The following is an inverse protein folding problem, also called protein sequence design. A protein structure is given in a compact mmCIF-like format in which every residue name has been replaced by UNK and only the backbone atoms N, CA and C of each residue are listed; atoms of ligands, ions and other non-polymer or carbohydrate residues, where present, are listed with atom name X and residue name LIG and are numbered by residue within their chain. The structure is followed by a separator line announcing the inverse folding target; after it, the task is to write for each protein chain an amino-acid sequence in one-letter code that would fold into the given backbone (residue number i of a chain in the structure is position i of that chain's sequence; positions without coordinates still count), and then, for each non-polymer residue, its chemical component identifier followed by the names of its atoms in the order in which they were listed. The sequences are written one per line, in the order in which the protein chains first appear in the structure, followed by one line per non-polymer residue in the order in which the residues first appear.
data_IF_758107681370
#
_entry.id   IF_758107681370
#
_cell.length_a   1.000
_cell.length_b   1.000
_cell.length_c   1.000
_cell.angle_alpha   90.00
_cell.angle_beta   90.00
_cell.angle_gamma   90.00
#
_symmetry.space_group_name_H-M   'P 1'
#
loop_
_entity.id
_entity.type
_entity.pdbx_description
1 polymer ?
#
# COMPACT_ATOMS: atom_id res chain seq x y z
N UNK A 1 23.12 -6.07 -5.83
CA UNK A 1 21.98 -5.64 -5.32
C UNK A 1 21.78 -4.50 -4.11
N UNK A 2 23.40 -4.60 -3.20
CA UNK A 2 23.33 -3.80 -2.38
C UNK A 2 23.75 -2.48 -2.51
N UNK A 3 24.56 -2.21 -3.89
CA UNK A 3 24.35 -0.97 -4.43
C UNK A 3 22.62 -0.19 -5.42
N UNK A 4 21.52 -1.54 -4.82
CA UNK A 4 20.05 -0.46 -4.98
C UNK A 4 19.71 -0.04 -3.98
N UNK A 5 20.46 0.27 -2.72
CA UNK A 5 20.16 0.61 -1.70
C UNK A 5 19.25 2.11 -1.64
N UNK A 6 19.06 2.47 -1.49
CA UNK A 6 18.41 3.87 -1.32
C UNK A 6 19.03 4.84 -0.82
N UNK A 7 19.71 5.84 -1.18
CA UNK A 7 20.90 7.00 -0.53
C UNK A 7 19.92 8.26 -0.05
N UNK A 8 20.30 8.71 0.95
CA UNK A 8 19.97 10.14 1.23
C UNK A 8 20.94 11.10 0.07
N UNK A 9 20.52 12.50 0.18
CA UNK A 9 21.31 12.99 -0.54
C UNK A 9 22.47 13.16 -0.81
N UNK A 10 22.85 12.91 0.54
CA UNK A 10 24.82 12.44 1.01
C UNK A 10 25.21 11.63 0.16
N UNK A 11 24.56 10.61 0.04
CA UNK A 11 24.55 9.41 -0.88
C UNK A 11 24.96 8.31 0.33
N UNK A 12 24.68 8.35 1.67
CA UNK A 12 24.32 7.48 2.84
C UNK A 12 23.29 6.17 2.53
N UNK A 13 23.37 5.11 2.57
CA UNK A 13 21.94 4.17 2.55
C UNK A 13 21.54 4.11 3.72
N UNK A 14 19.82 4.09 3.09
CA UNK A 14 18.73 4.57 4.07
C UNK A 14 18.62 2.88 4.72
N UNK A 15 18.71 2.21 6.24
CA UNK A 15 19.16 1.35 6.99
C UNK A 15 17.21 1.74 7.33
N UNK A 16 16.88 -0.04 7.23
CA UNK A 16 15.47 0.70 7.66
C UNK A 16 16.07 -0.57 9.04
N UNK A 17 15.76 0.27 10.71
CA UNK A 17 15.97 0.19 11.83
C UNK A 17 15.17 0.37 12.80
N UNK A 18 14.11 0.45 12.70
CA UNK A 18 12.45 1.05 13.44
C UNK A 18 11.61 0.15 13.46
N UNK A 19 10.90 -0.86 13.10
CA UNK A 19 10.38 -2.23 13.16
C UNK A 19 10.89 -3.40 13.38
N UNK A 20 10.11 -4.21 14.59
CA UNK A 20 10.10 -5.30 14.24
C UNK A 20 9.28 -5.98 13.74
N UNK A 21 9.71 -6.68 12.56
CA UNK A 21 8.45 -7.45 11.43
C UNK A 21 8.06 -9.04 11.83
N UNK A 22 9.21 -9.26 12.59
CA UNK A 22 8.71 -10.91 13.47
C UNK A 22 8.24 -11.04 14.51
N UNK A 23 8.03 -9.91 15.16
CA UNK A 23 7.27 -9.94 16.38
C UNK A 23 8.04 -10.71 17.96
N UNK A 24 9.41 -10.78 17.16
CA UNK A 24 10.40 -11.68 18.80
C UNK A 24 11.15 -10.37 19.87
N UNK A 25 10.21 -8.57 19.34
CA UNK A 25 10.53 -7.38 20.62
C UNK A 25 11.85 -6.80 20.17
N UNK A 26 12.35 -7.20 18.92
CA UNK A 26 13.43 -7.11 18.65
C UNK A 26 13.62 -6.25 17.14
N UNK A 27 14.14 -4.78 17.40
CA UNK A 27 13.76 -3.87 16.30
C UNK A 27 14.80 -4.76 15.09
N UNK A 28 14.47 -4.89 14.12
CA UNK A 28 15.52 -5.61 13.05
C UNK A 28 16.22 -4.31 12.05
N UNK A 29 17.57 -4.64 12.15
CA UNK A 29 18.31 -3.84 11.19
C UNK A 29 18.38 -4.43 9.63
N UNK A 30 17.35 -4.85 8.99
CA UNK A 30 16.85 -6.47 8.08
C UNK A 30 17.44 -5.89 7.03
N UNK A 31 17.55 -4.50 6.97
CA UNK A 31 18.20 -4.72 5.30
C UNK A 31 18.22 -2.67 4.96
N UNK A 32 18.50 -2.88 3.90
CA UNK A 32 18.50 -1.36 2.78
C UNK A 32 17.04 -1.51 2.89
N UNK A 33 16.50 0.10 2.84
CA UNK A 33 15.28 0.46 1.55
C UNK A 33 16.40 0.70 0.42
N UNK A 34 15.48 -0.26 -0.61
CA UNK A 34 15.46 -0.15 -1.92
C UNK A 34 15.33 0.83 -2.64
N UNK A 35 16.05 1.21 -3.72
CA UNK A 35 15.49 2.16 -4.78
C UNK A 35 15.14 1.73 -6.16
N UNK A 36 13.80 1.63 -6.32
CA UNK A 36 13.27 1.65 -7.87
C UNK A 36 14.22 1.99 -8.94
N UNK A 37 14.79 3.36 -8.66
CA UNK A 37 15.44 4.01 -9.51
C UNK A 37 16.16 3.22 -10.49
N UNK A 38 16.68 1.90 -9.53
CA UNK A 38 17.72 1.59 -9.81
C UNK A 38 17.67 0.12 -10.84
N UNK A 39 18.32 0.30 -11.83
CA UNK A 39 18.03 -0.97 -13.41
C UNK A 39 17.76 -2.09 -12.59
N UNK A 40 18.56 -2.82 -11.82
CA UNK A 40 18.94 -3.78 -11.74
C UNK A 40 17.52 -4.72 -10.89
N UNK A 41 17.03 -3.80 -10.02
CA UNK A 41 16.69 -3.79 -8.61
C UNK A 41 15.02 -3.76 -9.38
N UNK A 42 14.77 -2.49 -10.57
CA UNK A 42 13.32 -2.69 -11.32
C UNK A 42 13.24 -3.87 -11.79
N UNK A 43 14.54 -4.19 -12.66
CA UNK A 43 14.28 -5.46 -13.38
C UNK A 43 13.78 -6.84 -12.44
N UNK A 44 14.55 -6.88 -11.63
CA UNK A 44 14.19 -7.86 -10.50
C UNK A 44 12.75 -7.90 -10.22
N UNK A 45 12.31 -6.75 -9.66
CA UNK A 45 10.82 -6.10 -9.45
C UNK A 45 9.50 -6.51 -10.44
N UNK A 46 10.46 -6.50 -11.89
CA UNK A 46 9.14 -6.67 -12.85
C UNK A 46 8.97 -8.29 -13.24
N UNK A 47 10.37 -8.95 -13.24
CA UNK A 47 10.25 -10.29 -13.33
C UNK A 47 9.78 -10.85 -12.08
N UNK A 48 9.93 -10.76 -11.00
CA UNK A 48 8.95 -11.14 -9.45
C UNK A 48 7.42 -11.01 -9.62
N UNK A 49 6.92 -9.72 -10.19
CA UNK A 49 5.63 -9.30 -10.90
C UNK A 49 5.05 -10.31 -11.89
N UNK A 50 5.71 -10.30 -12.93
CA UNK A 50 5.44 -11.23 -14.10
C UNK A 50 5.59 -12.63 -13.42
N UNK A 51 6.20 -13.36 -12.81
CA UNK A 51 6.21 -14.58 -11.85
C UNK A 51 4.42 -14.82 -11.41
N UNK A 52 4.84 -13.91 -10.56
CA UNK A 52 3.34 -13.96 -9.78
C UNK A 52 1.82 -14.40 -10.56
N UNK A 53 1.90 -13.31 -11.87
CA UNK A 53 0.86 -13.13 -12.55
C UNK A 53 1.23 -14.69 -13.66
N UNK A 54 1.93 -15.12 -13.80
CA UNK A 54 2.19 -16.05 -14.89
C UNK A 54 1.72 -17.36 -14.28
N UNK A 55 2.75 -17.43 -12.69
CA UNK A 55 2.79 -19.04 -12.27
C UNK A 55 1.53 -19.50 -11.34
N UNK A 56 0.78 -18.32 -10.53
CA UNK A 56 0.13 -18.35 -9.66
C UNK A 56 -1.41 -17.37 -10.44
N UNK A 57 -1.84 -16.89 -11.53
CA UNK A 57 -2.52 -16.01 -12.02
C UNK A 57 -3.68 -15.10 -10.55
N UNK A 58 -2.57 -14.59 -10.10
CA UNK A 58 -3.10 -13.26 -8.91
C UNK A 58 -3.80 -12.48 -9.85
N UNK A 59 -4.87 -11.35 -9.47
CA UNK A 59 -5.38 -10.89 -10.06
C UNK A 59 -4.69 -9.04 -9.96
N UNK A 60 -4.08 -9.15 -8.91
CA UNK A 60 -2.87 -8.10 -9.01
C UNK A 60 -2.01 -8.01 -7.64
N UNK A 61 -1.14 -7.32 -7.28
CA UNK A 61 -0.16 -7.35 -6.62
C UNK A 61 0.31 -5.72 -5.73
N UNK A 62 0.56 -6.11 -4.33
CA UNK A 62 0.75 -4.98 -3.41
C UNK A 62 2.44 -5.03 -3.52
N UNK A 63 2.59 -3.33 -3.36
CA UNK A 63 3.43 -2.77 -2.58
C UNK A 63 3.98 -2.51 -1.14
N UNK A 64 4.64 -2.94 -0.99
CA UNK A 64 4.10 -2.38 0.77
C UNK A 64 5.50 -1.15 0.68
N UNK A 65 5.56 -0.48 1.19
CA UNK A 65 6.06 0.75 1.48
C UNK A 65 6.67 2.01 0.08
N UNK A 66 5.44 2.30 -0.85
CA UNK A 66 5.39 2.84 -1.79
C UNK A 66 5.37 4.34 -1.42
N UNK A 67 5.15 4.52 -0.29
CA UNK A 67 5.16 5.93 -0.06
C UNK A 67 6.52 6.77 0.49
N UNK A 68 7.54 5.68 0.22
CA UNK A 68 9.04 6.26 0.22
C UNK A 68 9.60 6.64 -0.94
N UNK A 69 10.32 7.87 -0.69
CA UNK A 69 11.04 8.94 -1.55
C UNK A 69 11.74 9.64 -0.49
N UNK A 70 12.97 9.56 -1.56
CA UNK A 70 14.33 10.31 -1.20
C UNK A 70 14.53 11.04 -2.74
N UNK A 71 14.91 12.17 -2.39
CA UNK A 71 16.25 12.87 -3.39
C UNK A 71 17.52 11.96 -3.28
N UNK A 72 17.58 10.93 -3.83
CA UNK A 72 18.93 10.01 -4.40
C UNK A 72 19.97 10.56 -5.28
N UNK A 73 20.91 10.56 -5.17
CA UNK A 73 21.82 11.18 -5.97
C UNK A 73 22.21 10.32 -7.38
N UNK A 74 22.00 9.00 -7.45
CA UNK A 74 22.23 7.98 -8.01
C UNK A 74 21.50 7.58 -9.17
N UNK A 75 19.94 7.72 -8.54
CA UNK A 75 18.88 7.15 -9.36
C UNK A 75 17.27 7.80 -8.78
N UNK A 76 16.56 8.69 -9.41
CA UNK A 76 15.40 8.99 -9.25
C UNK A 76 14.13 7.19 -8.69
N UNK A 77 13.84 7.46 -7.54
CA UNK A 77 12.91 6.76 -6.83
C UNK A 77 11.53 6.67 -7.73
N UNK A 78 10.80 7.98 -8.39
CA UNK A 78 9.73 8.14 -8.89
C UNK A 78 9.58 7.75 -10.45
N UNK A 79 10.39 7.81 -10.79
CA UNK A 79 11.16 7.57 -12.49
C UNK A 79 11.22 5.98 -12.19
N UNK A 80 11.76 5.31 -11.11
CA UNK A 80 11.66 4.18 -11.60
C UNK A 80 10.22 3.41 -11.19
N UNK A 81 9.75 3.83 -10.09
CA UNK A 81 8.30 3.73 -9.99
C UNK A 81 7.51 3.43 -11.52
N UNK A 82 7.38 4.70 -12.57
CA UNK A 82 6.57 4.72 -13.73
C UNK A 82 7.18 4.02 -14.48
N UNK A 83 8.56 3.66 -14.23
CA UNK A 83 9.31 2.49 -15.62
C UNK A 83 8.77 1.34 -15.14
N UNK A 84 8.75 1.45 -13.44
CA UNK A 84 7.78 -0.59 -13.24
C UNK A 84 6.67 -0.83 -13.66
N UNK A 85 5.46 0.61 -13.32
CA UNK A 85 4.13 0.69 -13.45
C UNK A 85 3.87 0.32 -15.47
N UNK A 86 4.79 1.11 -15.78
CA UNK A 86 4.81 1.12 -17.69
C UNK A 86 4.81 -0.57 -18.31
N UNK A 87 6.15 -0.82 -17.34
CA UNK A 87 6.26 -2.16 -17.64
C UNK A 87 5.05 -3.42 -17.51
N UNK A 88 4.75 -3.13 -16.48
CA UNK A 88 3.85 -4.74 -15.78
C UNK A 88 2.72 -3.95 -16.40
N UNK A 89 1.94 -2.20 -16.77
CA UNK A 89 0.69 -2.59 -17.67
C UNK A 89 0.74 -2.80 -19.01
N UNK A 90 1.89 -2.93 -19.61
CA UNK A 90 2.20 -3.27 -20.86
C UNK A 90 2.05 -4.65 -21.17
N UNK A 91 2.55 -5.45 -20.12
CA UNK A 91 2.45 -6.84 -20.16
C UNK A 91 0.82 -7.20 -19.57
N UNK A 92 0.70 -6.31 -18.31
CA UNK A 92 -0.21 -7.12 -17.99
C UNK A 92 -1.86 -5.89 -17.67
N UNK A 93 -2.61 -5.44 -18.81
CA UNK A 93 -2.76 -4.72 -19.01
C UNK A 93 -4.24 -4.79 -17.87
N UNK A 94 -4.65 -6.20 -18.07
CA UNK A 94 -5.92 -6.62 -17.06
C UNK A 94 -5.91 -6.49 -15.13
N UNK A 95 -4.43 -6.81 -15.11
CA UNK A 95 -3.78 -6.93 -13.84
C UNK A 95 -3.87 -5.55 -12.88
N UNK A 96 -4.00 -5.45 -10.95
CA UNK A 96 -3.65 -4.59 -10.46
C UNK A 96 -2.42 -4.15 -10.04
N UNK A 97 -2.04 -3.19 -9.75
CA UNK A 97 -0.76 -2.62 -9.29
C UNK A 97 -1.61 -1.72 -7.84
N UNK A 98 -1.11 -1.80 -6.83
CA UNK A 98 -1.74 -1.68 -5.07
C UNK A 98 -0.48 -1.18 -4.36
N UNK A 99 -0.79 0.04 -3.92
CA UNK A 99 0.52 0.27 -2.98
C UNK A 99 0.23 0.53 -1.38
N UNK A 100 1.11 0.51 -0.53
CA UNK A 100 0.78 1.33 1.06
C UNK A 100 1.13 2.73 1.36
N UNK A 101 0.00 3.16 1.63
CA UNK A 101 0.05 4.59 1.65
C UNK A 101 0.51 5.44 -0.29
N UNK A 102 0.63 6.79 0.08
CA UNK A 102 0.79 7.31 -1.24
C UNK A 102 1.42 8.90 -0.71
N UNK A 103 1.77 9.19 -1.92
CA UNK A 103 1.75 10.61 -2.33
C UNK A 103 1.33 10.82 -3.82
N UNK A 104 0.63 12.63 -3.75
CA UNK A 104 0.43 13.06 -5.05
C UNK A 104 1.03 12.58 -6.12
N UNK A 105 2.13 12.43 -6.23
CA UNK A 105 2.76 11.92 -7.53
C UNK A 105 2.88 10.70 -7.97
N UNK A 106 2.13 9.90 -7.44
CA UNK A 106 2.34 8.58 -7.50
C UNK A 106 0.82 7.78 -7.81
N UNK A 107 -0.08 8.50 -7.37
CA UNK A 107 -1.77 8.45 -7.33
C UNK A 107 -2.47 7.78 -8.62
N UNK A 108 -2.07 8.58 -9.93
CA UNK A 108 -1.88 8.19 -11.11
C UNK A 108 -1.28 6.80 -11.66
N UNK A 109 -0.51 6.22 -11.01
CA UNK A 109 0.76 5.36 -11.23
C UNK A 109 -0.10 4.02 -10.72
N UNK A 110 -0.58 3.64 -9.79
CA UNK A 110 -1.61 2.71 -8.87
C UNK A 110 -2.89 2.50 -8.95
N UNK A 111 -3.89 1.54 -9.32
CA UNK A 111 -4.90 1.23 -9.20
C UNK A 111 -5.76 1.72 -7.80
N UNK A 112 -5.06 1.41 -6.31
CA UNK A 112 -5.70 1.12 -5.46
C UNK A 112 -4.55 0.83 -4.25
N UNK A 113 -4.69 1.97 -3.07
CA UNK A 113 -3.96 1.91 -2.08
C UNK A 113 -4.62 1.67 -0.71
N UNK A 114 -3.47 0.99 -0.09
CA UNK A 114 -4.11 0.74 1.35
C UNK A 114 -3.62 2.14 2.75
N UNK A 115 -4.38 2.64 2.93
CA UNK A 115 -4.17 3.83 3.07
C UNK A 115 -4.14 4.02 4.81
N UNK A 116 -3.43 4.70 5.64
CA UNK A 116 -3.67 4.53 6.98
C UNK A 116 -4.33 5.79 7.38
N UNK A 117 -4.74 6.60 7.17
CA UNK A 117 -5.60 7.91 7.51
C UNK A 117 -6.84 8.74 6.10
N UNK A 118 -6.98 8.00 5.26
CA UNK A 118 -7.81 8.60 3.94
C UNK A 118 -8.79 8.90 4.22
N UNK A 119 -9.26 9.71 2.97
CA UNK A 119 -8.23 9.94 1.53
C UNK A 119 -7.23 11.02 1.19
N UNK A 120 -6.11 10.62 1.33
CA UNK A 120 -4.93 10.99 1.28
C UNK A 120 -4.91 12.66 0.49
N UNK A 121 -4.21 13.50 0.71
CA UNK A 121 -4.27 15.03 0.37
C UNK A 121 -5.66 16.02 0.09
N UNK A 122 -5.27 17.20 0.00
CA UNK A 122 -6.66 18.24 0.32
C UNK A 122 -7.28 17.49 0.01
N UNK A 123 -8.78 18.22 0.20
CA UNK A 123 -10.28 17.60 0.06
C UNK A 123 -10.48 16.13 -0.39
N UNK A 124 -9.82 15.41 -0.45
CA UNK A 124 -9.62 13.87 -0.86
C UNK A 124 -8.79 13.98 -2.15
N UNK A 125 -8.26 14.52 -2.45
CA UNK A 125 -7.32 14.76 -4.04
C UNK A 125 -6.92 13.43 -4.67
N UNK A 126 -6.27 12.86 -3.80
CA UNK A 126 -6.37 11.09 -4.34
C UNK A 126 -7.25 10.50 -4.73
N UNK A 127 -8.81 10.91 -4.65
CA UNK A 127 -9.89 10.20 -5.54
C UNK A 127 -9.36 10.28 -6.94
N UNK A 128 -9.05 11.58 -7.29
CA UNK A 128 -9.53 11.85 -8.99
C UNK A 128 -8.84 10.82 -9.63
N UNK A 129 -7.89 10.32 -9.35
CA UNK A 129 -6.46 9.06 -9.52
C UNK A 129 -6.77 7.76 -9.37
N UNK A 130 -7.23 7.17 -8.08
CA UNK A 130 -7.29 6.23 -7.48
C UNK A 130 -8.25 6.10 -6.54
N UNK A 131 -8.42 4.86 -5.87
CA UNK A 131 -9.14 4.42 -4.42
C UNK A 131 -8.25 3.95 -3.21
N UNK A 132 -9.26 4.05 -2.37
CA UNK A 132 -8.48 3.42 -1.30
C UNK A 132 -8.81 2.02 -0.57
N UNK A 133 -8.45 1.01 0.09
CA UNK A 133 -9.08 0.43 0.81
C UNK A 133 -8.66 0.36 2.48
N UNK A 134 -9.50 -0.41 3.17
CA UNK A 134 -8.75 0.07 5.06
C UNK A 134 -6.91 -0.24 5.03
N UNK A 135 -6.26 0.25 5.24
CA UNK A 135 -5.35 0.35 5.87
C UNK A 135 -4.77 -1.31 6.49
N UNK A 136 -4.15 -1.90 5.73
CA UNK A 136 -3.43 -3.69 6.42
C UNK A 136 -3.09 -3.16 7.76
N UNK A 137 -2.67 -2.55 8.38
CA UNK A 137 -2.25 -2.18 10.01
C UNK A 137 -3.93 -2.26 10.68
N UNK A 138 -4.87 -2.16 10.14
CA UNK A 138 -5.74 -2.19 10.92
C UNK A 138 -6.11 -3.49 11.33
N UNK A 139 -7.29 -4.37 12.86
CA UNK A 139 -6.59 -5.47 13.29
C UNK A 139 -7.87 -5.96 12.37
N UNK A 140 -7.80 -7.63 12.64
CA UNK A 140 -8.80 -8.45 12.10
C UNK A 140 -10.17 -8.51 13.57
N UNK A 141 -11.03 -9.37 13.33
CA UNK A 141 -12.15 -9.32 14.62
C UNK A 141 -11.60 -9.84 15.71
N UNK A 142 -10.65 -10.55 15.82
CA UNK A 142 -9.88 -11.45 16.75
C UNK A 142 -8.82 -10.22 17.81
N UNK A 143 -8.54 -9.08 17.01
CA UNK A 143 -8.02 -8.16 18.04
C UNK A 143 -6.16 -8.02 16.95
N UNK A 144 -5.96 -8.74 16.29
CA UNK A 144 -4.59 -8.80 15.40
C UNK A 144 -4.82 -8.08 14.23
N UNK A 145 -3.34 -7.22 14.61
CA UNK A 145 -2.91 -6.91 13.18
C UNK A 145 -1.59 -7.36 12.11
N UNK A 146 -1.42 -8.29 12.75
CA UNK A 146 -0.13 -9.11 12.51
C UNK A 146 0.43 -8.82 12.64
N UNK A 147 1.88 -8.41 12.03
CA UNK A 147 3.06 -7.85 11.81
C UNK A 147 2.73 -6.00 12.02
N UNK A 148 1.94 -5.60 12.27
CA UNK A 148 1.76 -4.35 12.58
C UNK A 148 1.23 -3.70 13.83
N UNK A 149 2.40 -3.36 14.41
CA UNK A 149 2.16 -3.11 16.27
C UNK A 149 1.07 -2.21 16.33
N UNK A 150 0.16 -1.46 15.75
CA UNK A 150 -0.68 -0.68 16.02
C UNK A 150 -2.32 -1.93 16.63
N UNK A 151 -2.45 -2.91 16.30
CA UNK A 151 -3.66 -3.90 16.99
C UNK A 151 -3.53 -3.86 17.96
N UNK A 152 -2.22 -3.94 18.62
CA UNK A 152 -1.86 -4.15 20.60
C UNK A 152 -2.09 -2.63 21.08
N UNK A 153 -2.32 -1.39 20.38
CA UNK A 153 -2.00 -0.34 20.94
C UNK A 153 -3.48 0.42 21.37
N UNK A 154 -3.37 0.99 23.00
CA UNK A 154 -4.54 1.61 23.33
C UNK A 154 -5.28 2.58 22.41
N UNK A 155 -5.05 3.30 21.31
CA UNK A 155 -5.12 4.38 20.54
C UNK A 155 -5.89 3.23 19.28
N UNK A 156 -5.85 2.23 19.03
CA UNK A 156 -6.22 1.22 18.42
C UNK A 156 -7.94 1.56 17.62
N UNK A 157 -7.76 2.79 17.14
CA UNK A 157 -9.19 3.13 16.90
C UNK A 157 -8.93 3.09 15.48
N UNK A 158 -8.84 1.99 14.81
CA UNK A 158 -8.91 1.71 13.52
C UNK A 158 -10.24 1.76 12.65
N UNK A 159 -11.43 2.17 13.13
CA UNK A 159 -12.62 2.64 12.47
C UNK A 159 -12.86 3.93 12.10
N UNK A 160 -11.94 5.44 12.78
CA UNK A 160 -12.12 6.79 12.52
C UNK A 160 -11.23 6.91 11.45
N UNK A 161 -10.12 6.54 11.12
CA UNK A 161 -9.20 7.14 10.48
C UNK A 161 -9.34 6.93 8.49
N UNK A 162 -10.26 5.98 8.44
CA UNK A 162 -10.63 5.88 6.94
C UNK A 162 -12.04 6.18 7.07
N UNK A 163 -12.08 6.99 6.30
CA UNK A 163 -13.68 7.26 6.27
C UNK A 163 -14.10 6.71 5.28
N UNK A 164 -15.54 5.69 5.97
CA UNK A 164 -15.66 4.46 5.24
C UNK A 164 -16.46 5.24 4.01
N UNK A 165 -16.85 6.29 3.55
CA UNK A 165 -17.73 6.80 3.04
C UNK A 165 -16.61 6.86 1.39
N UNK A 166 -15.55 6.57 1.27
CA UNK A 166 -14.21 6.87 0.17
C UNK A 166 -13.98 6.00 0.37
N UNK A 167 -13.86 4.85 1.48
CA UNK A 167 -12.40 3.63 1.46
C UNK A 167 -13.52 2.10 0.86
N UNK A 168 -13.13 2.14 0.03
CA UNK A 168 -13.64 0.58 -0.60
C UNK A 168 -13.07 -0.85 1.24
N UNK A 169 -14.62 -1.07 1.29
CA UNK A 169 -14.38 -2.23 2.00
C UNK A 169 -13.80 -3.27 2.08
N UNK A 170 -12.70 -3.72 3.33
CA UNK A 170 -11.95 -4.88 3.20
C UNK A 170 -12.12 -5.84 4.75
N UNK A 171 -11.78 -7.02 4.83
CA UNK A 171 -11.54 -7.52 5.86
C UNK A 171 -10.00 -7.96 5.90
N UNK A 172 -9.11 -8.01 7.03
CA UNK A 172 -8.30 -9.25 7.36
C UNK A 172 -8.80 -10.60 8.40
N UNK A 173 -8.35 -11.82 7.76
CA UNK A 173 -8.59 -12.96 8.60
C UNK A 173 -7.29 -13.41 8.37
N UNK A 174 -7.54 -13.84 9.78
CA UNK A 174 -6.24 -15.11 10.16
C UNK A 174 -6.35 -16.61 10.48
N UNK A 175 -6.07 -17.45 10.02
CA UNK A 175 -6.37 -18.76 10.17
C UNK A 175 -6.75 -19.13 11.80
N UNK A 176 -7.92 -19.67 11.98
CA UNK A 176 -9.52 -19.63 12.87
C UNK A 176 -10.13 -18.95 13.39
N UNK A 177 -10.17 -17.64 11.94
CA UNK A 177 -10.99 -16.40 12.58
C UNK A 177 -12.14 -16.80 11.90
N UNK A 178 -12.24 -17.24 10.82
CA UNK A 178 -13.67 -17.76 10.22
C UNK A 178 -14.69 -19.40 11.22
N UNK A 179 -13.53 -19.81 11.97
CA UNK A 179 -14.38 -20.75 13.33
C UNK A 179 -14.79 -19.78 14.28
N UNK A 180 -13.91 -18.84 14.51
CA UNK A 180 -14.46 -18.32 15.99
C UNK A 180 -15.47 -16.93 16.08
N UNK A 181 -15.15 -16.53 14.94
CA UNK A 181 -15.53 -15.03 14.31
C UNK A 181 -16.53 -14.86 13.20
N UNK A 182 -16.85 -16.44 12.78
CA UNK A 182 -17.61 -16.33 11.45
C UNK A 182 -19.08 -15.63 11.29
N UNK A 183 -19.79 -15.56 12.44
CA UNK A 183 -21.17 -15.07 12.50
C UNK A 183 -20.61 -13.37 12.41
N UNK A 184 -19.69 -12.63 13.09
CA UNK A 184 -19.43 -10.86 13.28
C UNK A 184 -18.92 -11.22 11.50
N UNK A 185 -17.87 -11.78 11.08
CA UNK A 185 -17.51 -11.09 9.04
C UNK A 185 -18.47 -11.17 8.70
N UNK A 186 -19.41 -12.19 8.74
CA UNK A 186 -20.69 -12.57 7.81
C UNK A 186 -21.89 -10.88 8.10
N UNK A 187 -21.61 -10.76 9.43
CA UNK A 187 -22.07 -9.73 9.32
C UNK A 187 -21.58 -8.70 8.48
N UNK A 188 -20.40 -8.02 8.66
CA UNK A 188 -19.88 -7.17 8.30
C UNK A 188 -19.89 -6.81 6.67
N UNK A 189 -19.74 -8.32 6.40
CA UNK A 189 -19.84 -8.55 4.89
C UNK A 189 -21.19 -8.10 4.25
N UNK A 190 -22.67 -8.34 5.25
CA UNK A 190 -23.51 -8.05 4.48
C UNK A 190 -23.82 -6.31 4.50
N UNK A 191 -23.34 -5.60 5.48
CA UNK A 191 -23.02 -4.38 5.72
C UNK A 191 -22.13 -3.87 4.11
N UNK A 192 -21.24 -4.19 4.12
CA UNK A 192 -20.51 -4.06 2.69
C UNK A 192 -21.07 -4.49 1.48
N UNK A 193 -22.17 -5.01 0.83
CA UNK A 193 -22.91 -5.31 0.26
C UNK A 193 -23.19 -4.07 -0.37
N UNK A 194 -23.64 -2.94 0.92
CA UNK A 194 -24.46 -2.20 0.35
C UNK A 194 -23.26 -1.15 0.54
N UNK A 195 -22.42 -1.29 0.35
CA UNK A 195 -21.36 -0.08 0.63
C UNK A 195 -21.27 0.43 -1.13
N UNK A 196 -21.40 1.88 -1.38
CA UNK A 196 -21.27 2.36 -2.64
C UNK A 196 -20.22 3.74 -2.59
N UNK A 197 -19.39 3.62 -3.65
CA UNK A 197 -18.64 5.00 -3.46
C UNK A 197 -18.79 6.22 -3.71
N UNK A 198 -18.57 7.41 -2.92
CA UNK A 198 -18.96 8.59 -2.46
C UNK A 198 -18.46 9.41 -3.85
N UNK A 199 -19.09 10.15 -4.86
CA UNK A 199 -18.63 10.94 -5.78
C UNK A 199 -17.66 11.87 -4.95
N UNK A 200 -16.72 12.33 -5.38
CA UNK A 200 -15.91 13.19 -5.02
C UNK A 200 -15.76 14.48 -6.33
N UNK A 201 -16.25 15.67 -5.66
CA UNK A 201 -16.38 16.87 -6.24
C UNK A 201 -14.68 16.98 -7.35
N UNK A 202 -14.77 16.93 -8.22
CA UNK A 202 -14.02 17.23 -9.21
C UNK A 202 -14.58 19.43 -9.28
N UNK A 203 -13.21 20.05 -8.70
CA UNK A 203 -13.20 21.19 -9.15
C UNK A 203 -13.66 21.09 -10.10
N UNK A 204 -14.59 22.66 -9.92
CA UNK A 204 -15.12 22.95 -11.61
C UNK A 204 -14.16 23.81 -11.52
N UNK A 205 -13.99 23.86 -12.98
CA UNK A 205 -12.95 24.71 -13.52
C UNK A 205 -13.41 26.21 -13.83
N UNK A 206 -14.90 26.72 -13.21
CA UNK A 206 -15.30 27.96 -13.00
C UNK A 206 -14.35 28.70 -12.15
N UNK A 207 -12.89 28.88 -11.78
CA UNK A 207 -12.32 29.64 -11.21
C UNK A 207 -12.69 31.12 -11.97
N UNK A 208 -13.60 32.00 -11.96
CA UNK A 208 -12.97 33.18 -12.58
C UNK A 208 -12.89 34.31 -11.37
#
# INVERSE_FOLDING_TARGET
MMDAGLKTAAGQFKIQNWLDWNTDLQIETMGLIMNFGHPRYRDYMISKTADLFDTYDIDGIFLDGTLRWQNSPDYSTYEGLVQYTQEIRKRYPEKMIMGEDGYDAIYGLFDLFHTSAGPLGLENYMLRYTRQFYYLAYPAENGSAGIHEIGWSKDSHTIKNAKPEFTIPSISIFNGDLEKYGAQIKNKLEVYKSWELKPVPIMSKNGD
#
